data_IF_522460656596
#
_entry.id   IF_522460656596
#
_cell.length_a   1.000
_cell.length_b   1.000
_cell.length_c   1.000
_cell.angle_alpha   90.00
_cell.angle_beta   90.00
_cell.angle_gamma   90.00
#
_symmetry.space_group_name_H-M   'P 1'
#
loop_
_entity.id
_entity.type
_entity.pdbx_description
1 polymer ?
#
# COMPACT_ATOMS: atom_id res chain seq x y z
N UNK A 1 5.26 -6.01 9.05
CA UNK A 1 4.85 -6.91 8.36
C UNK A 1 4.38 -5.81 6.99
N UNK A 2 5.09 -6.21 5.52
CA UNK A 2 4.80 -5.66 4.71
C UNK A 2 3.98 -5.24 4.02
N UNK A 3 3.82 -4.02 4.15
CA UNK A 3 2.43 -3.08 3.29
C UNK A 3 2.47 -2.91 1.90
N UNK A 4 1.23 -3.65 1.10
CA UNK A 4 1.07 -3.12 -0.14
C UNK A 4 0.10 -2.42 -0.62
N UNK A 5 0.01 -1.34 -1.42
CA UNK A 5 -0.72 -0.75 -2.02
C UNK A 5 -0.92 -0.57 -3.42
N UNK A 6 -2.20 -1.37 -3.86
CA UNK A 6 -2.63 -1.05 -4.95
C UNK A 6 -3.98 0.60 -5.74
N UNK A 7 -2.90 0.71 -6.70
CA UNK A 7 -3.84 2.13 -7.52
C UNK A 7 -4.36 1.58 -8.09
N UNK A 8 -5.75 2.32 -8.07
CA UNK A 8 -7.21 1.83 -9.64
C UNK A 8 -7.21 3.04 -10.20
N UNK A 9 -6.99 2.81 -11.53
CA UNK A 9 -7.75 3.78 -12.24
C UNK A 9 -8.31 3.09 -13.72
N UNK A 10 -9.33 3.79 -14.13
CA UNK A 10 -10.74 3.50 -15.04
C UNK A 10 -10.52 4.39 -16.11
N UNK A 11 -10.08 4.76 -17.08
CA UNK A 11 -10.20 5.34 -18.33
C UNK A 11 -9.49 6.77 -18.48
N UNK A 12 -8.23 6.80 -17.46
CA UNK A 12 -7.66 7.87 -17.20
C UNK A 12 -8.04 8.30 -15.78
N UNK A 13 -9.26 8.15 -14.63
CA UNK A 13 -9.86 8.59 -14.03
C UNK A 13 -9.13 7.92 -12.46
N UNK A 14 -8.33 8.32 -11.61
CA UNK A 14 -8.44 7.50 -10.43
C UNK A 14 -9.65 7.42 -9.82
N UNK A 15 -9.98 6.42 -9.15
CA UNK A 15 -10.63 5.20 -8.59
C UNK A 15 -10.91 4.86 -7.68
N UNK A 16 -9.56 5.24 -6.52
CA UNK A 16 -8.97 5.05 -5.29
C UNK A 16 -7.64 4.00 -4.94
N UNK A 17 -7.57 3.29 -4.06
CA UNK A 17 -6.57 2.32 -3.82
C UNK A 17 -7.06 1.47 -3.24
N UNK A 18 -6.58 0.13 -2.87
CA UNK A 18 -6.97 -1.14 -2.09
C UNK A 18 -5.41 -0.95 -0.93
N UNK A 19 -5.46 -0.91 0.03
CA UNK A 19 -4.37 -1.33 1.13
C UNK A 19 -4.63 -2.48 1.62
N UNK A 20 -3.37 -3.10 1.96
CA UNK A 20 -3.66 -4.27 2.72
C UNK A 20 -2.12 -4.57 4.04
N UNK A 21 -2.10 -4.94 4.96
CA UNK A 21 -0.82 -5.43 5.82
C UNK A 21 -1.33 -6.32 6.85
N UNK A 22 -2.30 -7.06 5.60
CA UNK A 22 -2.30 -8.43 6.46
C UNK A 22 -1.36 -9.30 6.34
N UNK A 23 -1.15 -10.60 6.77
CA UNK A 23 -0.12 -11.91 6.75
C UNK A 23 0.23 -12.28 5.45
N UNK A 24 -1.17 -11.68 4.36
CA UNK A 24 -1.44 -12.33 2.90
C UNK A 24 -1.20 -11.39 2.10
N UNK A 25 -1.21 -9.59 2.74
CA UNK A 25 -1.24 -8.77 1.70
C UNK A 25 -1.14 -8.92 0.55
N UNK A 26 0.24 -9.80 -0.23
CA UNK A 26 1.28 -9.76 -1.02
C UNK A 26 0.26 -10.76 -2.42
N UNK A 27 -0.60 -11.68 -1.66
CA UNK A 27 -1.71 -12.47 -2.29
C UNK A 27 -3.12 -11.61 -2.74
N UNK A 28 -3.43 -11.05 -1.48
CA UNK A 28 -4.92 -10.12 -1.66
C UNK A 28 -4.59 -8.98 -2.79
N UNK A 29 -3.21 -8.67 -2.42
CA UNK A 29 -3.02 -7.72 -3.65
C UNK A 29 -3.47 -8.14 -5.04
N UNK A 30 -2.09 -9.52 -5.27
CA UNK A 30 -1.93 -9.99 -6.38
C UNK A 30 -3.47 -10.81 -6.70
N UNK A 31 -4.56 -11.06 -6.31
CA UNK A 31 -6.10 -11.37 -6.80
C UNK A 31 -6.86 -10.30 -7.16
N UNK A 32 -6.49 -9.42 -6.74
CA UNK A 32 -7.22 -7.84 -6.97
C UNK A 32 -6.74 -7.49 -7.90
N UNK A 33 -5.69 -7.35 -8.42
CA UNK A 33 -5.08 -7.04 -9.40
C UNK A 33 -5.07 -8.05 -10.34
N UNK A 34 -4.70 -8.93 -10.70
CA UNK A 34 -5.37 -10.58 -11.90
C UNK A 34 -6.71 -9.91 -12.02
N UNK A 35 -7.47 -9.58 -11.26
CA UNK A 35 -9.43 -9.40 -11.76
C UNK A 35 -9.54 -8.08 -12.17
N UNK A 36 -9.15 -7.49 -11.84
CA UNK A 36 -8.96 -5.38 -12.31
C UNK A 36 -7.92 -5.72 -13.80
N UNK A 37 -7.45 -6.23 -13.34
CA UNK A 37 -6.27 -6.39 -14.75
C UNK A 37 -6.95 -7.03 -16.28
N UNK A 38 -7.93 -8.21 -15.54
CA UNK A 38 -8.82 -8.61 -16.76
C UNK A 38 -9.96 -7.61 -17.45
N UNK A 39 -10.45 -6.39 -16.67
CA UNK A 39 -11.75 -6.15 -16.56
C UNK A 39 -11.05 -4.73 -17.36
N UNK A 40 -9.64 -4.60 -17.60
CA UNK A 40 -8.85 -3.41 -18.28
C UNK A 40 -8.80 -2.13 -17.36
N UNK A 41 -8.67 -2.44 -16.53
CA UNK A 41 -8.41 -1.44 -15.41
C UNK A 41 -6.58 -1.27 -14.98
N UNK A 42 -6.54 0.28 -15.27
CA UNK A 42 -5.13 0.64 -14.72
C UNK A 42 -4.44 0.80 -13.31
N UNK A 43 -3.86 -0.34 -13.18
CA UNK A 43 -3.03 -0.47 -11.76
C UNK A 43 -1.37 -0.03 -11.46
N UNK A 44 -1.26 0.36 -10.91
CA UNK A 44 0.27 0.72 -10.22
C UNK A 44 0.29 0.35 -8.71
N UNK A 45 1.16 -0.70 -8.50
CA UNK A 45 1.81 -1.77 -7.34
C UNK A 45 2.52 -0.59 -6.49
N UNK A 46 2.04 -0.29 -5.08
CA UNK A 46 3.20 0.40 -4.26
C UNK A 46 3.46 -0.55 -3.02
N UNK A 47 5.20 -0.55 -2.49
CA UNK A 47 5.21 -1.26 -1.49
C UNK A 47 5.50 -0.27 -0.40
N UNK A 48 5.38 -0.47 0.91
CA UNK A 48 5.58 -0.05 1.83
C UNK A 48 7.57 -0.57 1.90
N UNK A 49 8.19 0.47 1.66
CA UNK A 49 9.73 0.36 2.58
C UNK A 49 10.04 0.74 3.72
N UNK A 50 9.78 2.01 4.20
CA UNK A 50 9.56 2.74 5.41
C UNK A 50 8.23 3.45 5.78
N UNK A 51 8.18 4.01 7.26
CA UNK A 51 7.30 5.12 7.67
C UNK A 51 8.20 5.79 8.08
N UNK A 52 7.03 6.67 7.93
CA UNK A 52 7.08 8.19 8.96
C UNK A 52 6.42 8.50 10.23
N UNK A 53 6.99 8.25 11.63
CA UNK A 53 6.25 8.31 12.87
C UNK A 53 6.08 9.90 13.09
N UNK A 54 5.19 10.02 14.28
CA UNK A 54 4.76 11.13 14.87
C UNK A 54 5.32 10.59 15.84
N UNK A 55 5.96 11.37 16.93
CA UNK A 55 6.60 11.04 18.54
C UNK A 55 6.48 12.06 19.13
N UNK A 56 5.92 11.75 20.31
CA UNK A 56 5.52 12.83 21.61
C UNK A 56 7.04 12.35 22.49
N UNK A 57 7.98 13.35 22.56
CA UNK A 57 8.82 13.45 23.48
C UNK A 57 8.57 13.67 25.08
N UNK A 58 8.78 13.03 26.39
CA UNK A 58 8.30 13.44 27.27
C UNK A 58 9.08 12.92 28.59
N UNK A 59 8.94 13.40 29.94
CA UNK A 59 10.12 12.79 30.48
C UNK A 59 9.68 11.58 30.82
N UNK A 60 8.28 11.43 30.77
CA UNK A 60 8.08 9.58 30.81
C UNK A 60 8.84 8.65 29.50
N UNK A 61 9.18 9.43 28.71
CA UNK A 61 9.89 8.82 27.78
C UNK A 61 9.71 9.13 26.27
N UNK A 62 9.40 8.31 25.19
CA UNK A 62 9.05 8.73 23.72
C UNK A 62 7.82 7.88 23.59
N UNK A 63 6.85 8.89 23.16
CA UNK A 63 5.77 7.84 22.74
C UNK A 63 5.04 7.77 21.41
N UNK A 64 5.24 7.06 20.32
CA UNK A 64 3.82 7.23 19.12
C UNK A 64 2.91 7.89 19.23
N UNK A 65 2.56 8.42 18.36
CA UNK A 65 1.38 9.13 18.38
C UNK A 65 0.66 8.63 17.24
N UNK A 66 1.30 8.64 16.26
CA UNK A 66 1.01 8.40 14.59
C UNK A 66 2.39 7.61 13.92
N UNK A 67 1.67 6.75 13.20
CA UNK A 67 2.86 5.66 11.69
C UNK A 67 1.93 6.15 10.38
N UNK A 68 2.54 6.33 9.53
CA UNK A 68 2.08 6.60 8.38
C UNK A 68 3.45 5.85 7.23
N UNK A 69 2.39 4.17 6.91
CA UNK A 69 3.80 3.86 5.72
C UNK A 69 4.03 4.81 4.54
N UNK A 70 5.29 4.81 4.27
CA UNK A 70 6.11 5.40 3.27
C UNK A 70 6.13 4.62 1.80
N UNK A 71 5.28 4.79 0.85
CA UNK A 71 5.33 3.44 -0.06
C UNK A 71 6.32 4.03 -1.43
N UNK A 72 6.81 3.21 -2.52
CA UNK A 72 7.60 2.87 -3.51
C UNK A 72 6.93 2.08 -4.43
N UNK A 73 7.46 2.86 -6.00
CA UNK A 73 6.34 1.69 -6.93
C UNK A 73 6.95 0.30 -7.06
N UNK A 74 6.39 -0.56 -6.96
CA UNK A 74 6.80 -1.87 -7.44
C UNK A 74 6.55 -2.28 -8.66
N UNK A 75 7.10 -2.68 -9.71
CA UNK A 75 7.16 -3.41 -10.65
C UNK A 75 5.67 -4.80 -10.12
N UNK A 76 4.24 -4.73 -11.31
CA UNK A 76 3.04 -6.21 -10.72
C UNK A 76 3.40 -7.30 -11.25
N UNK A 77 4.83 -7.12 -12.10
CA UNK A 77 5.26 -8.51 -12.21
C UNK A 77 5.88 -9.28 -11.30
N UNK A 78 6.77 -8.42 -10.26
CA UNK A 78 7.45 -8.61 -9.03
C UNK A 78 6.16 -8.87 -8.08
N UNK A 79 4.92 -9.63 -8.16
CA UNK A 79 4.07 -10.19 -7.52
C UNK A 79 4.05 -11.94 -7.00
#
# INVERSE_FOLDING_TARGET
MQKYRLIVRRHGQLLGHFDSDQPWAKEAVGSIACCLGELGYGLELLVADSERRLLESSPSGIKVLASEPLYRPMPLESL
#
